data_IF_417303286865
#
_entry.id   IF_417303286865
#
_cell.length_a   1.000
_cell.length_b   1.000
_cell.length_c   1.000
_cell.angle_alpha   90.00
_cell.angle_beta   90.00
_cell.angle_gamma   90.00
#
_symmetry.space_group_name_H-M   'P 1'
#
loop_
_entity.id
_entity.type
_entity.pdbx_description
1 polymer ?
#
# COMPACT_ATOMS: atom_id res chain seq x y z
N UNK A 1 21.01 11.56 11.15
CA UNK A 1 20.33 10.47 11.23
C UNK A 1 18.87 10.74 11.90
N UNK A 2 17.80 10.80 11.10
CA UNK A 2 16.54 11.23 12.14
C UNK A 2 16.19 9.38 12.12
N UNK A 3 15.74 9.14 13.29
CA UNK A 3 15.13 7.91 13.97
C UNK A 3 13.69 7.81 13.08
N UNK A 4 13.35 6.98 11.93
CA UNK A 4 11.53 6.81 11.76
C UNK A 4 11.36 6.06 12.47
N UNK A 5 10.34 6.95 13.32
CA UNK A 5 9.44 5.83 14.16
C UNK A 5 8.29 5.38 13.71
N UNK A 6 7.80 4.30 13.86
CA UNK A 6 6.56 3.73 13.77
C UNK A 6 5.78 3.85 14.58
N UNK A 7 4.81 4.87 14.83
CA UNK A 7 4.04 4.59 15.69
C UNK A 7 2.32 4.01 14.63
N UNK A 8 2.52 2.81 15.82
CA UNK A 8 1.11 2.24 15.16
C UNK A 8 -0.08 2.95 16.10
N UNK A 9 -0.59 3.95 15.43
CA UNK A 9 -1.64 4.62 16.13
C UNK A 9 -2.95 3.39 15.67
N UNK A 10 -3.63 3.15 16.66
CA UNK A 10 -4.45 2.16 16.08
C UNK A 10 -5.56 3.60 16.02
N UNK A 11 -6.27 3.39 15.07
CA UNK A 11 -6.88 4.49 14.21
C UNK A 11 -8.53 4.03 14.33
N UNK A 12 -9.10 4.32 16.08
CA UNK A 12 -11.11 4.17 16.23
C UNK A 12 -11.43 5.44 15.28
N UNK A 13 -11.63 4.39 14.48
CA UNK A 13 -12.84 5.43 13.27
C UNK A 13 -14.42 6.09 13.73
N UNK A 14 -14.28 5.57 15.37
CA UNK A 14 -15.75 5.76 16.05
C UNK A 14 -15.49 6.71 17.45
N UNK A 15 -13.86 7.28 17.07
CA UNK A 15 -13.99 7.87 18.44
C UNK A 15 -12.45 8.71 17.41
N UNK A 16 -12.67 9.30 16.55
CA UNK A 16 -11.13 10.38 16.18
C UNK A 16 -10.89 11.59 17.17
N UNK A 17 -9.88 10.86 18.66
CA UNK A 17 -9.76 11.67 19.56
C UNK A 17 -8.52 12.86 18.98
N UNK A 18 -9.13 14.01 19.70
CA UNK A 18 -8.52 15.54 19.35
C UNK A 18 -6.35 15.76 19.09
N UNK A 19 -5.92 13.86 19.47
CA UNK A 19 -4.79 13.89 19.31
C UNK A 19 -4.21 13.23 18.03
N UNK A 20 -4.70 12.77 17.66
CA UNK A 20 -3.80 12.06 16.04
C UNK A 20 -4.10 13.32 14.76
N UNK A 21 -2.41 13.64 14.87
CA UNK A 21 -2.63 14.48 13.24
C UNK A 21 -2.88 13.92 12.06
N UNK A 22 -3.61 13.88 11.39
CA UNK A 22 -4.01 13.43 9.61
C UNK A 22 -3.53 12.77 8.94
N UNK A 23 -2.98 12.02 8.56
CA UNK A 23 -1.96 11.34 7.42
C UNK A 23 -1.75 12.44 6.63
N UNK A 24 -0.97 12.45 5.93
CA UNK A 24 -0.29 13.39 4.90
C UNK A 24 -0.14 11.66 3.68
N UNK A 25 0.03 10.79 4.09
CA UNK A 25 0.47 9.89 2.30
C UNK A 25 -0.36 8.87 3.21
N UNK A 26 -1.01 7.92 1.79
CA UNK A 26 -1.63 6.76 2.33
C UNK A 26 -1.33 5.71 1.33
N UNK A 27 -0.63 4.52 1.64
CA UNK A 27 -0.39 3.80 0.85
C UNK A 27 -1.01 2.60 0.86
N UNK A 28 -1.99 2.07 -0.56
CA UNK A 28 -3.06 0.79 -0.16
C UNK A 28 -2.79 -0.14 -1.11
N UNK A 29 -3.01 -1.19 -0.73
CA UNK A 29 -2.85 -2.38 -1.59
C UNK A 29 -4.30 -2.90 -2.73
N UNK A 30 -4.42 -2.98 -3.67
CA UNK A 30 -5.28 -3.54 -4.54
C UNK A 30 -5.18 -4.24 -5.30
N UNK A 31 -6.41 -5.61 -5.09
CA UNK A 31 -7.09 -6.25 -5.64
C UNK A 31 -8.31 -5.96 -6.90
N UNK A 32 -9.57 -6.25 -6.60
CA UNK A 32 -10.43 -5.60 -7.14
C UNK A 32 -10.45 -4.46 -6.95
N UNK A 33 -9.84 -3.85 -6.01
CA UNK A 33 -9.55 -2.40 -5.20
C UNK A 33 -11.10 -1.82 -4.48
N UNK A 34 -11.89 -2.48 -3.89
CA UNK A 34 -13.01 -2.33 -3.17
C UNK A 34 -12.37 -1.87 -1.84
N UNK A 35 -11.19 -2.38 -1.32
CA UNK A 35 -11.01 -2.09 -0.12
C UNK A 35 -10.28 -0.41 -0.54
N UNK A 36 -9.32 -0.45 -1.17
CA UNK A 36 -8.56 0.81 -1.24
C UNK A 36 -9.66 1.90 -1.35
N UNK A 37 -10.73 1.22 -2.27
CA UNK A 37 -11.60 2.88 -2.90
C UNK A 37 -12.54 3.14 -1.13
N UNK A 38 -12.89 1.95 -0.50
CA UNK A 38 -13.21 2.50 0.57
C UNK A 38 -12.25 3.13 1.40
N UNK A 39 -11.01 2.58 1.73
CA UNK A 39 -10.06 3.34 3.14
C UNK A 39 -9.82 4.71 2.21
N UNK A 40 -9.64 4.96 0.51
CA UNK A 40 -9.20 6.18 0.47
C UNK A 40 -10.40 7.29 0.49
N UNK A 41 -11.70 6.79 0.09
CA UNK A 41 -13.25 7.26 0.20
C UNK A 41 -13.50 7.88 1.69
N UNK A 42 -13.09 7.02 2.51
CA UNK A 42 -13.13 7.10 3.76
C UNK A 42 -12.40 8.40 4.76
N UNK A 43 -10.74 8.32 4.37
CA UNK A 43 -9.61 9.32 4.82
C UNK A 43 -9.73 10.66 4.39
N UNK A 44 -10.50 10.40 3.15
CA UNK A 44 -10.49 12.26 2.83
C UNK A 44 -11.82 12.66 3.03
N UNK A 45 -12.96 11.50 3.77
CA UNK A 45 -14.25 12.18 4.00
C UNK A 45 -14.06 12.98 5.27
N UNK A 46 -12.73 12.23 6.12
CA UNK A 46 -12.68 12.61 7.72
C UNK A 46 -11.35 13.72 7.72
N UNK A 47 -10.63 13.61 7.02
CA UNK A 47 -9.43 14.61 6.77
C UNK A 47 -9.71 15.91 5.62
N UNK A 48 -10.26 15.57 4.67
CA UNK A 48 -10.31 15.98 3.31
C UNK A 48 -9.38 15.83 2.29
N UNK A 49 -9.60 16.36 1.48
CA UNK A 49 -8.67 15.81 -0.40
C UNK A 49 -6.95 16.02 -0.16
N UNK A 50 -6.34 16.52 0.96
CA UNK A 50 -4.90 16.77 0.81
C UNK A 50 -4.07 15.62 0.85
N UNK A 51 -4.24 14.34 1.37
CA UNK A 51 -4.09 13.67 1.45
C UNK A 51 -3.49 13.30 0.28
N UNK A 52 -1.86 12.56 0.15
CA UNK A 52 -0.96 11.91 -1.10
C UNK A 52 -1.74 10.52 -0.99
N UNK A 53 -2.18 9.89 -1.97
CA UNK A 53 -2.70 8.49 -2.37
C UNK A 53 -1.95 7.80 -3.00
N UNK A 54 -1.13 6.43 -2.80
CA UNK A 54 -0.82 5.27 -3.67
C UNK A 54 -1.33 3.93 -3.30
N UNK A 55 -1.71 3.79 -4.58
CA UNK A 55 -2.52 2.09 -4.69
C UNK A 55 -0.96 1.90 -5.33
N UNK A 56 -1.12 0.18 -4.66
CA UNK A 56 0.01 -1.01 -4.64
C UNK A 56 -0.62 -1.68 -5.52
N UNK A 57 -0.02 -2.49 -6.93
CA UNK A 57 -0.44 -4.05 -7.13
C UNK A 57 0.65 -4.69 -7.71
N UNK A 58 0.68 -5.71 -7.56
CA UNK A 58 1.55 -6.86 -7.92
C UNK A 58 1.61 -6.96 -9.27
N UNK A 59 2.71 -6.44 -9.97
CA UNK A 59 3.36 -6.49 -11.13
C UNK A 59 2.32 -7.33 -12.50
N UNK A 60 2.16 -8.90 -11.76
CA UNK A 60 1.67 -9.73 -12.82
C UNK A 60 -0.03 -9.60 -12.62
N UNK A 61 -0.45 -9.15 -11.82
CA UNK A 61 -1.67 -8.22 -11.73
C UNK A 61 -2.13 -7.15 -11.38
N UNK A 62 -1.68 -5.79 -12.43
CA UNK A 62 -1.56 -4.47 -11.87
C UNK A 62 -3.19 -3.88 -13.06
N UNK A 63 -4.24 -3.74 -12.53
CA UNK A 63 -5.26 -3.63 -13.21
C UNK A 63 -5.56 -2.21 -13.32
N UNK A 64 -5.20 -1.85 -12.30
CA UNK A 64 -5.34 -0.45 -11.67
C UNK A 64 -4.34 0.51 -12.26
N UNK A 65 -3.13 0.15 -12.11
CA UNK A 65 -1.83 0.78 -12.96
C UNK A 65 -2.02 0.64 -14.69
N UNK A 66 -2.50 -0.33 -15.41
CA UNK A 66 -2.65 -0.44 -16.92
C UNK A 66 -4.37 0.47 -17.18
N UNK A 67 -4.91 0.33 -16.11
CA UNK A 67 -6.38 1.68 -16.26
C UNK A 67 -5.92 2.77 -16.23
N UNK A 68 -4.77 3.43 -15.43
CA UNK A 68 -4.18 4.67 -15.44
C UNK A 68 -3.36 5.03 -16.60
N UNK A 69 -3.12 4.24 -17.55
CA UNK A 69 -2.43 4.37 -18.38
C UNK A 69 -3.40 4.76 -19.83
N UNK A 70 -4.56 4.39 -19.69
CA UNK A 70 -5.11 4.39 -20.72
C UNK A 70 -5.78 5.71 -21.25
N UNK A 71 -5.48 5.76 -22.79
CA UNK A 71 -5.93 7.05 -22.98
C UNK A 71 -7.96 7.55 -23.08
N UNK A 72 -8.50 6.30 -22.80
CA UNK A 72 -10.35 6.24 -23.34
C UNK A 72 -10.31 6.54 -21.22
N UNK A 73 -9.48 6.75 -20.24
CA UNK A 73 -9.78 6.41 -18.89
C UNK A 73 -11.04 4.86 -18.64
N UNK A 74 -11.03 4.09 -19.52
CA UNK A 74 -12.09 3.00 -19.27
C UNK A 74 -11.16 2.21 -18.40
N UNK A 75 -11.45 1.07 -17.43
CA UNK A 75 -10.96 0.40 -16.64
C UNK A 75 -9.81 -1.04 -17.52
N UNK A 76 -9.05 -1.02 -17.11
CA UNK A 76 -8.64 -2.17 -18.13
C UNK A 76 -8.25 -3.71 -17.32
N UNK A 77 -8.37 -4.95 -17.95
CA UNK A 77 -7.95 -6.19 -17.15
C UNK A 77 -6.04 -5.97 -17.10
N UNK A 78 -5.92 -6.31 -16.51
CA UNK A 78 -4.15 -6.65 -15.96
C UNK A 78 -3.92 -7.74 -16.98
N UNK A 79 -2.64 -7.58 -17.49
CA UNK A 79 -2.41 -8.03 -19.13
C UNK A 79 -1.45 -9.35 -18.11
N UNK A 80 -1.13 -9.54 -17.01
CA UNK A 80 0.18 -10.51 -16.59
C UNK A 80 -0.94 -11.69 -16.51
N UNK A 81 -0.11 -12.73 -15.79
CA UNK A 81 -0.22 -14.41 -16.04
C UNK A 81 -1.07 -14.61 -14.52
N UNK A 82 -1.44 -13.08 -13.62
CA UNK A 82 -1.18 -12.98 -12.31
C UNK A 82 -0.62 -14.03 -11.02
N UNK A 83 0.35 -14.72 -11.82
CA UNK A 83 1.52 -15.13 -11.03
C UNK A 83 1.70 -14.23 -9.84
N UNK A 84 1.50 -14.19 -8.47
CA UNK A 84 2.30 -13.97 -7.45
C UNK A 84 1.64 -14.55 -6.24
N UNK A 85 2.93 -13.89 -4.86
CA UNK A 85 2.56 -14.31 -3.75
C UNK A 85 1.77 -14.34 -2.87
N UNK A 86 1.30 -12.93 -3.60
CA UNK A 86 0.06 -11.36 -2.91
C UNK A 86 -1.11 -12.13 -4.00
N UNK A 87 -1.89 -13.05 -2.67
CA UNK A 87 -2.55 -14.27 -3.45
C UNK A 87 -4.07 -12.88 -3.65
N UNK A 88 -3.82 -12.47 -2.22
CA UNK A 88 -5.38 -11.01 -2.44
C UNK A 88 -5.68 -10.22 -3.04
N UNK A 89 -4.16 -10.13 -3.99
CA UNK A 89 -4.04 -8.94 -4.53
C UNK A 89 -4.43 -9.64 -5.77
N UNK A 90 -3.91 -10.76 -6.79
CA UNK A 90 -4.60 -11.48 -7.80
C UNK A 90 -5.31 -11.31 -8.79
N UNK A 91 -6.13 -10.31 -8.94
CA UNK A 91 -7.04 -9.78 -9.35
C UNK A 91 -7.14 -9.62 -11.06
N UNK A 92 -8.15 -10.06 -12.66
CA UNK A 92 -7.82 -9.81 -13.48
C UNK A 92 -8.34 -8.19 -13.73
N UNK A 93 -9.51 -8.18 -13.03
CA UNK A 93 -10.73 -7.15 -13.70
C UNK A 93 -10.50 -6.31 -12.52
N UNK A 94 -10.68 -4.60 -12.57
CA UNK A 94 -10.95 -3.38 -11.23
C UNK A 94 -12.19 -3.86 -11.15
N UNK A 95 -12.76 -3.16 -9.99
CA UNK A 95 -14.01 -3.13 -9.34
C UNK A 95 -14.44 -1.67 -10.12
N UNK A 96 -15.62 -1.53 -11.06
CA UNK A 96 -15.62 -0.44 -11.58
C UNK A 96 -16.08 0.75 -10.92
N UNK A 97 -16.77 0.03 -9.62
CA UNK A 97 -16.85 1.30 -8.44
C UNK A 97 -15.83 1.85 -7.50
N UNK A 98 -15.09 1.07 -7.49
CA UNK A 98 -13.59 1.38 -7.16
C UNK A 98 -13.00 2.32 -7.88
N UNK A 99 -12.90 1.61 -9.46
CA UNK A 99 -12.21 2.49 -10.30
C UNK A 99 -12.71 3.58 -10.58
N UNK A 100 -13.92 3.99 -10.26
CA UNK A 100 -14.70 5.64 -10.21
C UNK A 100 -14.05 6.29 -9.03
N UNK A 101 -13.61 6.02 -8.00
CA UNK A 101 -13.30 6.28 -6.80
C UNK A 101 -12.17 6.95 -7.22
N UNK A 102 -11.29 5.93 -7.29
CA UNK A 102 -9.82 5.29 -7.08
C UNK A 102 -9.12 6.55 -8.75
N UNK A 103 -9.28 6.62 -9.42
CA UNK A 103 -9.06 7.19 -11.07
C UNK A 103 -9.14 8.84 -10.24
N UNK A 104 -10.03 9.27 -9.61
CA UNK A 104 -10.08 10.83 -9.48
C UNK A 104 -9.69 11.24 -8.19
N UNK A 105 -9.45 10.16 -7.27
CA UNK A 105 -8.71 10.09 -5.50
C UNK A 105 -6.64 9.92 -5.57
N UNK A 106 -6.56 8.96 -6.96
CA UNK A 106 -5.11 8.20 -6.85
C UNK A 106 -4.16 9.38 -7.24
N UNK A 107 -3.19 10.00 -6.56
CA UNK A 107 -1.84 9.97 -6.85
C UNK A 107 -1.18 9.70 -8.14
N UNK A 108 -0.68 8.52 -7.11
CA UNK A 108 0.22 7.10 -7.98
C UNK A 108 -0.59 6.03 -7.78
N UNK A 109 -0.38 5.38 -9.02
CA UNK A 109 -0.62 3.91 -9.05
C UNK A 109 0.41 3.02 -9.49
N UNK A 110 1.14 2.09 -8.33
CA UNK A 110 2.40 1.95 -8.23
C UNK A 110 1.94 -0.21 -8.71
N UNK A 111 3.60 -0.37 -9.11
CA UNK A 111 3.11 -1.78 -9.87
C UNK A 111 4.65 -2.75 -8.95
N UNK A 112 4.25 -3.39 -8.17
CA UNK A 112 5.92 -3.90 -7.50
C UNK A 112 6.31 -5.82 -8.08
N UNK A 113 7.18 -5.94 -7.87
CA UNK A 113 7.23 -7.69 -7.54
C UNK A 113 7.52 -8.25 -6.35
N UNK A 114 6.56 -9.20 -6.15
CA UNK A 114 6.68 -10.42 -5.26
C UNK A 114 8.01 -9.47 -3.96
N UNK A 115 9.08 -9.52 -4.73
CA UNK A 115 10.46 -9.33 -3.75
C UNK A 115 10.28 -8.09 -2.95
N UNK A 116 8.85 -7.32 -3.33
CA UNK A 116 8.82 -5.54 -2.54
C UNK A 116 7.98 -6.19 -0.85
N UNK A 117 7.34 -6.95 -1.55
CA UNK A 117 5.90 -7.27 -0.33
C UNK A 117 6.83 -8.59 0.57
N UNK A 118 7.58 -9.14 0.12
CA UNK A 118 8.35 -10.06 0.99
C UNK A 118 9.42 -9.31 1.72
N UNK A 119 9.79 -8.34 1.17
CA UNK A 119 10.86 -8.01 2.75
C UNK A 119 9.84 -6.58 3.51
N UNK A 120 8.64 -6.08 3.06
CA UNK A 120 7.62 -5.67 4.14
C UNK A 120 7.37 -6.70 4.44
N UNK A 121 7.30 -7.91 4.66
CA UNK A 121 6.87 -8.76 5.72
C UNK A 121 8.13 -8.77 6.43
N UNK A 122 9.31 -9.22 6.30
CA UNK A 122 10.72 -9.44 6.86
C UNK A 122 10.76 -8.29 7.79
N UNK A 123 10.14 -6.70 7.37
CA UNK A 123 10.37 -5.87 8.60
C UNK A 123 9.29 -5.60 9.37
N UNK A 124 8.31 -5.81 9.15
CA UNK A 124 7.35 -6.22 10.32
C UNK A 124 7.66 -7.17 10.72
N UNK A 125 7.56 -8.34 10.93
CA UNK A 125 8.65 -9.63 11.44
C UNK A 125 9.97 -9.34 12.53
N UNK A 126 10.45 -8.35 11.99
CA UNK A 126 11.30 -8.14 12.51
C UNK A 126 11.48 -6.64 12.49
N UNK A 127 10.82 -5.78 13.42
CA UNK A 127 11.11 -4.34 13.61
C UNK A 127 12.10 -3.83 13.95
N UNK A 128 12.09 -2.54 14.01
CA UNK A 128 13.85 -1.80 14.23
C UNK A 128 13.52 -0.99 15.37
N UNK A 129 14.58 -1.32 16.11
CA UNK A 129 14.49 -0.68 17.67
C UNK A 129 13.63 -1.18 18.48
N UNK A 130 12.85 0.03 18.65
CA UNK A 130 11.43 -0.48 19.80
C UNK A 130 10.06 -0.87 18.87
N UNK A 131 10.01 -0.91 18.13
CA UNK A 131 8.37 -1.19 17.10
C UNK A 131 7.94 -1.88 17.37
N UNK A 132 6.81 -2.21 17.62
CA UNK A 132 6.18 -3.54 17.61
C UNK A 132 5.97 -4.40 16.61
N UNK A 133 6.72 -5.97 16.87
CA UNK A 133 6.82 -6.63 15.82
C UNK A 133 4.85 -7.09 15.67
N UNK A 134 4.64 -6.93 14.08
CA UNK A 134 3.39 -7.53 13.42
C UNK A 134 3.69 -8.92 12.32
N UNK A 135 3.02 -9.51 12.74
CA UNK A 135 2.55 -10.60 11.93
C UNK A 135 1.59 -10.41 10.50
N UNK A 136 2.19 -10.20 9.68
CA UNK A 136 2.03 -10.07 8.35
C UNK A 136 1.60 -10.84 7.63
N UNK A 137 0.96 -11.02 6.09
CA UNK A 137 0.68 -12.21 4.98
C UNK A 137 1.72 -10.86 3.75
N UNK A 138 1.82 -11.80 2.64
CA UNK A 138 2.17 -11.18 1.24
C UNK A 138 1.54 -9.82 1.14
N UNK A 139 0.25 -10.11 0.81
CA UNK A 139 -0.75 -9.08 0.54
C UNK A 139 -0.84 -7.89 1.80
N UNK A 140 -0.91 -8.01 2.27
CA UNK A 140 -0.36 -6.91 4.07
C UNK A 140 0.59 -6.08 3.93
N UNK A 141 1.76 -6.95 3.46
CA UNK A 141 2.76 -6.25 4.02
C UNK A 141 3.49 -5.37 2.44
N UNK A 142 2.97 -5.44 1.50
CA UNK A 142 3.14 -4.67 0.33
C UNK A 142 3.38 -3.11 0.45
N UNK A 143 2.90 -2.68 1.29
CA UNK A 143 2.55 -1.35 1.40
C UNK A 143 3.98 -0.89 1.88
N UNK A 144 3.98 -1.62 3.34
CA UNK A 144 5.59 -0.86 3.64
C UNK A 144 7.07 -1.82 2.99
N UNK A 145 6.84 -2.52 2.74
CA UNK A 145 7.97 -3.40 1.20
C UNK A 145 8.13 -1.65 0.37
N UNK A 146 6.85 -1.28 -0.16
CA UNK A 146 6.85 -0.29 -1.37
C UNK A 146 7.72 1.26 -0.36
N UNK A 147 7.57 1.27 0.64
CA UNK A 147 8.04 3.11 1.05
C UNK A 147 9.01 2.45 1.74
N UNK A 148 9.70 1.35 1.70
CA UNK A 148 11.51 1.24 1.76
C UNK A 148 11.81 0.83 0.85
N UNK A 149 11.32 0.77 -0.31
CA UNK A 149 12.02 1.09 -1.60
C UNK A 149 11.71 1.98 -1.98
N UNK A 150 10.73 2.84 -1.96
CA UNK A 150 10.80 4.41 -2.04
C UNK A 150 11.70 5.89 -1.37
N UNK A 151 12.41 4.95 -0.13
CA UNK A 151 13.49 5.36 0.71
C UNK A 151 14.57 5.32 0.54
N UNK A 152 14.67 3.73 0.28
CA UNK A 152 16.22 3.29 -0.17
C UNK A 152 16.54 3.11 -1.80
N UNK A 153 15.90 3.00 -2.31
CA UNK A 153 15.94 2.50 -3.76
C UNK A 153 16.58 4.20 -4.29
N UNK A 154 17.55 4.30 -5.03
CA UNK A 154 18.02 4.97 -5.74
C UNK A 154 17.20 5.71 -7.07
N UNK A 155 17.05 4.30 -7.78
CA UNK A 155 16.38 4.78 -8.84
C UNK A 155 14.61 5.29 -9.02
N UNK A 156 14.32 5.21 -7.54
CA UNK A 156 12.70 5.50 -7.26
C UNK A 156 12.95 7.01 -6.38
N UNK A 157 14.42 7.77 -6.72
CA UNK A 157 14.06 9.31 -5.67
C UNK A 157 13.18 10.39 -6.37
N UNK A 158 13.10 10.10 -7.88
CA UNK A 158 12.28 11.10 -8.42
C UNK A 158 10.88 11.38 -8.07
N UNK A 159 10.58 9.53 -7.98
CA UNK A 159 8.92 8.81 -7.56
C UNK A 159 8.54 9.62 -6.08
N UNK A 160 9.77 9.46 -5.14
CA UNK A 160 9.20 10.05 -4.00
C UNK A 160 9.67 11.49 -3.81
N UNK A 161 10.06 12.48 -4.66
CA UNK A 161 10.46 13.77 -4.56
C UNK A 161 9.21 14.02 -5.06
N UNK A 162 8.38 13.63 -5.92
CA UNK A 162 6.88 13.69 -6.58
C UNK A 162 6.12 13.63 -6.01
N UNK A 163 5.83 12.58 -4.79
CA UNK A 163 5.14 11.65 -4.00
C UNK A 163 5.45 13.21 -2.83
N UNK A 164 6.52 13.61 -2.59
CA UNK A 164 6.76 14.62 -1.46
C UNK A 164 7.09 14.19 -0.35
N UNK A 165 7.25 12.94 -0.39
CA UNK A 165 8.11 12.22 1.06
C UNK A 165 9.04 12.40 1.29
N UNK A 166 8.98 13.01 2.69
CA UNK A 166 9.93 13.38 3.70
C UNK A 166 9.65 13.15 5.07
N UNK A 167 10.57 13.84 6.11
CA UNK A 167 10.91 13.57 7.27
C UNK A 167 9.49 13.90 7.90
N UNK A 168 8.45 14.81 7.52
CA UNK A 168 7.68 15.66 7.83
C UNK A 168 6.20 14.27 7.56
N UNK A 169 6.42 13.12 6.53
CA UNK A 169 5.18 12.48 5.99
C UNK A 169 4.92 11.64 7.32
N UNK A 170 3.34 11.89 7.58
CA UNK A 170 2.87 10.73 8.48
C UNK A 170 1.89 9.81 7.19
N UNK A 171 2.62 8.35 7.38
CA UNK A 171 1.76 7.03 6.44
C UNK A 171 0.83 6.48 7.61
N UNK A 172 -0.38 6.42 6.14
CA UNK A 172 -1.39 5.09 6.80
C UNK A 172 -0.71 4.36 6.02
N UNK A 173 -1.45 2.78 6.65
CA UNK A 173 -1.09 1.50 5.70
C UNK A 173 -2.05 0.76 6.59
N UNK A 174 -3.04 -0.15 6.42
CA UNK A 174 -3.20 -1.93 6.79
C UNK A 174 -2.70 -2.80 6.37
N UNK A 175 -2.39 -3.37 6.99
CA UNK A 175 -2.26 -4.83 7.12
C UNK A 175 -3.63 -5.56 6.91
N UNK A 176 -3.47 -5.95 5.90
CA UNK A 176 -5.45 -6.38 5.22
C UNK A 176 -4.58 -8.13 6.08
N UNK A 177 -4.11 -8.78 6.49
CA UNK A 177 -3.82 -9.91 6.67
C UNK A 177 -2.68 -10.42 7.41
N UNK A 178 -2.68 -11.90 8.53
CA UNK A 178 -1.55 -12.62 9.21
C UNK A 178 -1.26 -13.41 8.34
N UNK A 179 -0.56 -14.46 9.10
CA UNK A 179 -0.19 -15.66 8.43
C UNK A 179 -1.11 -16.85 7.88
N UNK A 180 -1.82 -16.14 6.62
CA UNK A 180 -3.07 -17.28 5.82
C UNK A 180 -2.13 -18.70 5.75
N UNK A 181 -0.91 -18.20 4.82
CA UNK A 181 -0.22 -19.51 5.11
C UNK A 181 1.25 -19.23 5.75
N UNK A 182 1.00 -20.04 7.07
CA UNK A 182 2.22 -19.81 7.88
C UNK A 182 3.15 -20.48 7.31
N UNK A 183 3.47 -21.49 6.82
CA UNK A 183 4.65 -22.06 6.08
C UNK A 183 5.52 -20.98 4.88
N UNK A 184 4.71 -20.93 4.13
CA UNK A 184 4.97 -19.63 3.22
C UNK A 184 6.00 -18.60 3.50
N UNK A 185 4.78 -17.94 4.64
CA UNK A 185 5.27 -16.40 5.56
C UNK A 185 6.64 -16.85 6.68
N UNK A 186 6.44 -18.03 6.91
CA UNK A 186 7.86 -18.54 7.59
C UNK A 186 9.15 -18.54 6.82
N UNK A 187 8.69 -19.43 5.54
CA UNK A 187 9.52 -19.65 4.81
C UNK A 187 10.07 -17.87 4.04
N UNK A 188 9.60 -16.93 4.29
CA UNK A 188 9.69 -16.16 3.64
C UNK A 188 10.56 -14.92 4.51
N UNK A 189 9.72 -14.67 6.19
CA UNK A 189 10.24 -13.98 7.08
C UNK A 189 11.68 -14.75 7.84
N UNK A 190 12.31 -15.83 7.53
CA UNK A 190 13.15 -16.78 8.02
C UNK A 190 14.66 -16.27 7.49
N UNK A 191 14.25 -15.57 6.21
CA UNK A 191 15.46 -15.04 5.28
C UNK A 191 15.73 -13.86 4.86
#
# INVERSE_FOLDING_TARGET
MGETTVELLGFDTTNPSSSTQPPTHVIVQAGVGSLAGAIVEGLQQLFGTSIKVIVVEPTHADAFFQSSCSSDGSPKSASGDLSTIMAGLACREPNPLAWNILKDCTDCFVTCPDAVAAKGMRLLANPLGQDPRIISGESGAVPLGLLVELCTNPLLQELKETLQLNSSSRLFMINTEGDTDPESNQAICRK
#
